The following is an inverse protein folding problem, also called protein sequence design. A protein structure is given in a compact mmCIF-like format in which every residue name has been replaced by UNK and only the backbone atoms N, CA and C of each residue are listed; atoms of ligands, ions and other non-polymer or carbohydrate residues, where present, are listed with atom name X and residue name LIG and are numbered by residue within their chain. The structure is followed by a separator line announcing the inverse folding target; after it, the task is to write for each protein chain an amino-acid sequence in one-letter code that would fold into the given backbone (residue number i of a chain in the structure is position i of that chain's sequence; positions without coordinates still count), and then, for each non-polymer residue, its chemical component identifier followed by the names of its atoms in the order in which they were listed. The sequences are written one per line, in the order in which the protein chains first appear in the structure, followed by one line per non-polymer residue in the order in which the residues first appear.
data_IF_741973550503
#
_entry.id   IF_741973550503
#
_cell.length_a   1.000
_cell.length_b   1.000
_cell.length_c   1.000
_cell.angle_alpha   90.00
_cell.angle_beta   90.00
_cell.angle_gamma   90.00
#
_symmetry.space_group_name_H-M   'P 1'
#
loop_
_entity.id
_entity.type
_entity.pdbx_description
1 polymer ?
#
# COMPACT_ATOMS: atom_id res chain seq x y z
N UNK A 1 25.15 -9.08 14.85
CA UNK A 1 24.56 -9.74 13.69
C UNK A 1 23.84 -11.19 13.85
N UNK A 2 22.68 -10.95 13.32
CA UNK A 2 21.46 -11.88 13.75
C UNK A 2 21.81 -13.28 12.43
N UNK A 3 21.68 -14.21 13.54
CA UNK A 3 22.09 -15.59 13.58
C UNK A 3 21.70 -16.15 12.15
N UNK A 4 20.07 -16.34 12.01
CA UNK A 4 19.51 -16.51 10.70
C UNK A 4 19.87 -16.27 9.64
N UNK A 5 20.74 -14.98 9.76
CA UNK A 5 21.08 -14.29 7.93
C UNK A 5 23.13 -14.51 7.90
N UNK A 6 23.21 -14.91 8.99
CA UNK A 6 24.50 -15.81 8.90
C UNK A 6 25.49 -16.32 7.84
N UNK A 7 25.82 -15.86 6.75
CA UNK A 7 26.80 -16.20 5.02
C UNK A 7 25.58 -16.26 4.41
N UNK A 8 24.36 -15.23 4.61
CA UNK A 8 23.40 -15.24 3.29
C UNK A 8 23.54 -13.92 2.70
N UNK A 9 23.69 -14.19 1.23
CA UNK A 9 23.11 -12.94 0.51
C UNK A 9 22.01 -11.83 0.15
N UNK A 10 21.96 -11.03 0.72
CA UNK A 10 21.41 -10.29 1.06
C UNK A 10 21.08 -8.73 0.03
N UNK A 11 19.76 -8.55 -0.77
CA UNK A 11 19.33 -7.72 -1.56
C UNK A 11 18.48 -6.56 -0.86
N UNK A 12 18.43 -5.69 -0.80
CA UNK A 12 17.47 -4.70 -1.28
C UNK A 12 16.72 -4.09 -2.45
N UNK A 13 15.13 -4.25 -2.26
CA UNK A 13 14.56 -4.01 -3.80
C UNK A 13 13.91 -2.89 -3.67
N UNK A 14 14.25 -1.92 -4.14
CA UNK A 14 13.05 -0.42 -4.23
C UNK A 14 13.29 0.74 -5.03
N UNK A 15 12.83 1.32 -5.34
CA UNK A 15 12.35 2.45 -6.04
C UNK A 15 11.07 2.25 -7.05
N UNK A 16 11.42 1.25 -8.07
CA UNK A 16 9.88 1.07 -8.92
C UNK A 16 9.13 2.17 -9.67
N UNK A 17 8.26 1.80 -10.47
CA UNK A 17 7.62 2.87 -11.31
C UNK A 17 6.19 3.41 -10.65
N UNK A 18 5.84 3.33 -9.42
CA UNK A 18 5.11 3.73 -8.71
C UNK A 18 4.97 5.05 -8.49
N UNK A 19 3.96 6.19 -8.16
CA UNK A 19 3.77 7.20 -7.90
C UNK A 19 4.36 7.20 -6.64
N UNK A 20 4.73 6.39 -6.12
CA UNK A 20 5.14 6.02 -4.34
C UNK A 20 6.84 5.82 -4.44
N UNK A 21 7.76 6.43 -5.16
CA UNK A 21 9.09 6.06 -5.92
C UNK A 21 9.93 6.42 -4.85
N UNK A 22 9.22 8.08 -4.72
CA UNK A 22 9.91 9.19 -3.72
C UNK A 22 10.14 8.52 -2.88
N UNK A 23 9.33 7.90 -1.86
CA UNK A 23 9.18 7.12 -0.56
C UNK A 23 10.09 6.37 -0.51
N UNK A 24 9.57 5.26 -1.51
CA UNK A 24 10.55 3.93 -2.00
C UNK A 24 11.82 4.40 -1.26
N UNK A 25 12.76 5.19 -2.61
CA UNK A 25 14.28 5.58 -2.45
C UNK A 25 14.30 6.26 -0.35
N UNK A 26 13.42 6.96 0.08
CA UNK A 26 14.05 7.70 0.71
C UNK A 26 13.97 6.18 2.69
N UNK A 27 13.05 5.77 2.04
CA UNK A 27 13.18 3.57 3.25
C UNK A 27 14.53 3.10 2.79
N UNK A 28 14.87 3.07 1.56
CA UNK A 28 15.38 2.32 1.03
C UNK A 28 16.99 2.76 1.36
N UNK A 29 17.25 4.31 1.88
CA UNK A 29 18.27 4.57 2.69
C UNK A 29 18.56 4.56 3.92
N UNK A 30 17.27 4.18 4.32
CA UNK A 30 17.20 3.88 6.02
C UNK A 30 17.54 2.42 6.21
N UNK A 31 17.11 1.79 5.24
CA UNK A 31 17.07 -0.06 5.67
C UNK A 31 18.73 -0.02 5.36
N UNK A 32 18.81 0.01 4.30
CA UNK A 32 20.19 -0.28 3.78
C UNK A 32 21.94 0.27 4.84
N UNK A 33 21.41 1.85 5.33
CA UNK A 33 22.02 2.18 6.20
C UNK A 33 21.97 1.19 7.66
N UNK A 34 21.03 0.55 8.24
CA UNK A 34 20.75 0.12 9.32
C UNK A 34 21.72 -1.35 8.64
N UNK A 35 21.28 -2.40 7.52
CA UNK A 35 22.01 -3.05 7.48
C UNK A 35 23.42 -3.31 7.66
N UNK A 36 24.14 -1.80 6.49
CA UNK A 36 25.46 -1.83 6.87
C UNK A 36 26.19 -1.97 8.46
N UNK A 37 25.09 -0.77 8.70
CA UNK A 37 25.42 -0.78 10.24
C UNK A 37 26.10 -1.90 11.21
N UNK A 38 24.66 -3.21 11.07
CA UNK A 38 24.82 -4.67 11.15
C UNK A 38 25.80 -4.68 10.37
N UNK A 39 26.75 -4.92 10.33
CA UNK A 39 28.02 -5.56 9.39
C UNK A 39 27.42 -6.30 8.17
N UNK A 40 26.23 -5.87 7.53
CA UNK A 40 25.55 -6.45 6.32
C UNK A 40 26.15 -5.79 5.06
N UNK A 41 26.49 -6.25 3.54
CA UNK A 41 26.53 -5.90 2.49
C UNK A 41 25.61 -6.12 1.62
N UNK A 42 24.23 -5.29 1.69
CA UNK A 42 23.26 -5.59 0.79
C UNK A 42 23.42 -5.29 -0.68
N UNK A 43 22.99 -6.10 -1.86
CA UNK A 43 22.77 -5.56 -3.01
C UNK A 43 21.92 -4.60 -2.75
N UNK A 44 21.90 -3.50 -3.46
CA UNK A 44 21.01 -2.30 -3.92
C UNK A 44 20.50 -2.57 -5.48
N UNK A 45 18.89 -2.23 -5.53
CA UNK A 45 18.72 -3.31 -6.49
C UNK A 45 17.20 -2.06 -6.73
N UNK A 46 17.40 -1.06 -7.64
CA UNK A 46 16.20 -0.61 -8.61
C UNK A 46 15.70 -0.41 -9.50
N UNK A 47 13.87 -1.35 -9.07
CA UNK A 47 13.70 -2.60 -10.21
C UNK A 47 12.59 -1.35 -11.02
N UNK A 48 13.52 0.01 -10.88
CA UNK A 48 12.61 0.77 -12.30
C UNK A 48 13.32 0.26 -13.55
N UNK A 49 14.51 -0.27 -13.08
CA UNK A 49 15.17 -0.92 -13.93
C UNK A 49 15.12 -1.98 -14.76
N UNK A 50 15.35 -1.83 -16.57
CA UNK A 50 14.87 -2.95 -17.39
C UNK A 50 15.44 -4.22 -16.62
N UNK A 51 14.82 -5.34 -16.34
CA UNK A 51 15.15 -6.94 -16.28
C UNK A 51 16.08 -6.75 -15.07
N UNK A 52 15.62 -5.94 -13.56
CA UNK A 52 16.36 -5.80 -12.44
C UNK A 52 16.80 -7.26 -11.85
N UNK A 53 15.80 -8.29 -12.38
CA UNK A 53 15.59 -9.40 -11.93
C UNK A 53 17.16 -10.53 -12.10
N UNK A 54 17.59 -10.11 -13.10
CA UNK A 54 18.89 -10.38 -13.63
C UNK A 54 20.08 -9.79 -12.79
N UNK A 55 19.75 -9.03 -12.09
CA UNK A 55 21.37 -8.57 -10.93
C UNK A 55 20.89 -9.88 -9.36
N UNK A 56 20.15 -10.39 -9.60
CA UNK A 56 19.74 -11.30 -8.05
C UNK A 56 20.18 -12.60 -8.29
N UNK A 57 21.03 -12.89 -9.06
CA UNK A 57 21.75 -14.27 -9.18
C UNK A 57 23.07 -14.53 -7.90
N UNK A 58 23.08 -15.65 -7.28
CA UNK A 58 22.82 -16.02 -5.58
C UNK A 58 22.75 -15.08 -4.76
N UNK A 59 21.73 -14.47 -4.90
CA UNK A 59 21.04 -14.14 -3.58
C UNK A 59 19.78 -14.72 -2.83
N UNK A 60 20.39 -14.73 -1.50
CA UNK A 60 19.26 -15.56 -0.52
C UNK A 60 18.19 -15.15 -0.10
N UNK A 61 18.02 -14.05 0.08
CA UNK A 61 17.05 -13.45 0.89
C UNK A 61 17.13 -11.72 0.08
N UNK A 62 15.74 -11.15 -0.40
CA UNK A 62 15.44 -9.82 -0.53
C UNK A 62 14.32 -9.10 0.01
N UNK A 63 14.96 -8.10 0.68
CA UNK A 63 13.99 -7.26 1.67
C UNK A 63 13.57 -6.29 0.82
N UNK A 64 12.35 -6.49 0.12
CA UNK A 64 11.42 -5.79 -0.13
C UNK A 64 10.61 -4.43 0.36
N UNK A 65 11.20 -2.87 -0.15
CA UNK A 65 10.75 -2.27 0.35
C UNK A 65 10.50 -0.83 -0.88
N UNK A 66 9.80 -1.44 -1.60
CA UNK A 66 9.10 -0.80 -2.83
C UNK A 66 7.44 -0.33 -1.98
N UNK A 67 7.07 0.58 -2.87
CA UNK A 67 5.73 1.04 -2.36
C UNK A 67 4.81 1.08 -3.52
N UNK A 68 3.39 0.74 -3.36
CA UNK A 68 2.46 0.85 -4.25
C UNK A 68 3.00 -0.10 -5.48
N UNK A 69 2.09 -0.03 -6.33
CA UNK A 69 2.41 -0.90 -8.24
C UNK A 69 3.43 -1.55 -8.33
N UNK A 70 3.88 -3.01 -8.56
CA UNK A 70 4.68 -3.49 -8.39
C UNK A 70 5.44 -4.14 -7.37
N UNK A 71 5.34 -3.33 -6.01
CA UNK A 71 6.15 -3.79 -5.03
C UNK A 71 5.24 -4.29 -3.85
N UNK A 72 4.08 -3.83 -4.19
CA UNK A 72 2.66 -4.39 -2.83
C UNK A 72 1.82 -5.00 -3.17
N UNK A 73 1.28 -5.30 -4.80
CA UNK A 73 0.43 -6.31 -5.56
C UNK A 73 1.30 -7.34 -5.95
N UNK A 74 2.07 -8.01 -5.21
CA UNK A 74 2.53 -9.16 -5.33
C UNK A 74 3.93 -9.43 -7.00
N UNK A 75 3.14 -8.45 -7.62
CA UNK A 75 4.33 -8.95 -8.72
C UNK A 75 5.80 -9.14 -8.86
N UNK A 76 6.03 -8.17 -7.70
CA UNK A 76 7.71 -8.39 -7.50
C UNK A 76 8.15 -9.17 -6.55
N UNK A 77 6.94 -10.25 -5.72
CA UNK A 77 7.14 -11.47 -4.90
C UNK A 77 7.00 -12.50 -6.16
N UNK A 78 6.23 -12.39 -6.91
CA UNK A 78 6.05 -13.67 -7.90
C UNK A 78 7.56 -14.01 -8.27
N UNK A 79 8.25 -13.10 -8.86
CA UNK A 79 9.16 -12.78 -9.92
C UNK A 79 10.54 -13.37 -8.95
N UNK A 80 10.04 -13.20 -7.40
CA UNK A 80 11.09 -13.63 -6.65
C UNK A 80 11.27 -14.77 -6.31
N UNK A 81 9.98 -15.33 -6.16
CA UNK A 81 9.66 -16.92 -5.84
C UNK A 81 9.94 -17.60 -6.97
N UNK A 82 9.83 -17.36 -8.22
CA UNK A 82 10.31 -18.05 -9.30
C UNK A 82 11.87 -18.20 -9.70
N UNK A 83 12.24 -17.13 -8.68
CA UNK A 83 14.29 -17.00 -8.74
C UNK A 83 14.63 -18.10 -7.75
N UNK A 84 13.56 -18.65 -6.36
CA UNK A 84 14.11 -19.07 -5.68
C UNK A 84 14.50 -18.60 -4.45
N UNK A 85 14.43 -16.43 -4.31
CA UNK A 85 14.62 -15.90 -3.15
C UNK A 85 13.65 -15.89 -2.50
N UNK A 86 14.43 -15.55 -0.83
CA UNK A 86 12.79 -15.72 0.08
C UNK A 86 12.85 -13.97 -0.21
N UNK A 87 11.62 -13.48 0.63
CA UNK A 87 11.23 -12.22 0.05
C UNK A 87 10.61 -12.00 1.24
N UNK A 88 10.62 -10.61 2.10
CA UNK A 88 10.10 -10.11 3.07
C UNK A 88 8.84 -10.11 2.75
N UNK A 89 7.83 -10.09 3.74
CA UNK A 89 5.86 -9.62 3.55
C UNK A 89 5.44 -10.43 3.13
N UNK A 90 4.34 -9.65 2.48
CA UNK A 90 2.92 -11.00 2.45
C UNK A 90 3.28 -12.16 0.85
N UNK A 91 2.87 -13.17 0.74
CA UNK A 91 2.86 -13.94 0.04
C UNK A 91 2.45 -13.28 -1.53
N UNK A 92 2.02 -13.77 -2.72
CA UNK A 92 1.34 -13.03 -4.07
C UNK A 92 -0.34 -12.65 -3.56
N UNK A 93 -0.69 -13.76 -3.06
CA UNK A 93 -2.57 -13.68 -3.44
C UNK A 93 -2.53 -12.99 -2.25
N UNK A 94 -1.64 -12.87 -1.19
CA UNK A 94 -1.97 -11.65 0.40
C UNK A 94 -1.63 -10.16 -0.24
N UNK A 95 -0.65 -9.91 -1.06
CA UNK A 95 -0.42 -8.83 -1.43
C UNK A 95 -1.51 -8.36 -2.56
N UNK A 96 -1.68 -8.93 -3.70
CA UNK A 96 -2.30 -8.40 -4.75
C UNK A 96 -4.21 -8.05 -3.67
N UNK A 97 -5.01 -9.21 -2.88
CA UNK A 97 -5.64 -8.66 -2.75
C UNK A 97 -5.52 -7.69 -1.62
N UNK A 98 -4.92 -7.06 -0.49
CA UNK A 98 -4.75 -5.92 0.03
C UNK A 98 -4.65 -4.91 -0.95
N UNK A 99 -3.60 -5.00 -1.70
CA UNK A 99 -3.60 -3.55 -2.71
C UNK A 99 -4.83 -3.54 -3.47
N UNK A 100 -5.60 -3.81 -3.49
CA UNK A 100 -6.91 -3.86 -4.30
C UNK A 100 -8.00 -3.69 -3.11
N UNK A 101 -8.93 -2.48 -3.08
CA UNK A 101 -9.53 -1.93 -1.97
C UNK A 101 -11.13 -2.82 -2.06
N UNK A 102 -11.08 -2.91 -3.47
CA UNK A 102 -12.78 -3.46 -3.24
C UNK A 102 -12.77 -4.71 -3.37
N UNK A 103 -11.49 -6.25 -3.44
CA UNK A 103 -11.79 -7.26 -3.84
C UNK A 103 -11.74 -7.26 -1.89
N UNK A 104 -10.50 -6.31 -1.51
CA UNK A 104 -10.53 -6.40 0.17
C UNK A 104 -11.57 -6.71 0.92
N UNK A 105 -12.29 -5.72 0.70
CA UNK A 105 -13.80 -5.10 1.12
C UNK A 105 -14.81 -6.48 0.61
N UNK A 106 -14.84 -7.17 -0.66
CA UNK A 106 -15.70 -8.02 -1.11
C UNK A 106 -15.29 -9.12 -0.01
N UNK A 107 -14.04 -9.46 0.13
CA UNK A 107 -13.79 -10.91 0.93
C UNK A 107 -13.89 -10.46 2.17
N UNK A 108 -13.21 -9.27 3.15
CA UNK A 108 -14.24 -9.53 4.57
C UNK A 108 -15.55 -9.34 4.56
N UNK A 109 -16.39 -8.64 3.94
CA UNK A 109 -18.01 -8.89 3.57
C UNK A 109 -18.68 -10.02 3.66
N UNK A 110 -17.73 -11.05 2.80
CA UNK A 110 -18.27 -12.66 2.59
C UNK A 110 -17.38 -13.33 3.60
N UNK A 111 -16.67 -12.64 4.83
CA UNK A 111 -15.75 -13.97 5.31
C UNK A 111 -16.37 -12.93 6.75
N UNK A 112 -17.83 -12.20 6.59
CA UNK A 112 -18.00 -11.69 8.13
C UNK A 112 -17.48 -10.55 8.81
N UNK A 113 -16.65 -10.42 8.58
CA UNK A 113 -15.73 -9.14 9.07
C UNK A 113 -16.44 -7.51 8.77
N UNK A 114 -16.37 -6.50 9.50
CA UNK A 114 -16.92 -5.44 10.04
C UNK A 114 -16.35 -5.02 8.87
N UNK A 115 -17.07 -4.31 7.71
CA UNK A 115 -16.30 -2.69 7.20
C UNK A 115 -17.30 -2.06 7.04
N UNK A 116 -17.16 -0.70 6.52
CA UNK A 116 -17.81 0.14 6.24
C UNK A 116 -18.64 -0.33 4.64
N UNK A 117 -19.68 -0.21 4.39
CA UNK A 117 -20.82 0.00 3.12
C UNK A 117 -19.84 0.66 1.73
N UNK A 118 -19.84 -0.13 1.09
CA UNK A 118 -19.38 0.37 -0.23
C UNK A 118 -19.37 -0.21 -1.37
N UNK A 119 -19.15 0.61 -2.57
CA UNK A 119 -19.78 0.13 -3.86
C UNK A 119 -18.64 0.53 -5.02
N UNK A 120 -18.65 -0.36 -6.06
CA UNK A 120 -17.64 0.26 -7.38
C UNK A 120 -18.14 1.16 -7.89
N UNK A 121 -17.84 2.36 -8.38
CA UNK A 121 -18.41 3.53 -8.89
C UNK A 121 -19.03 3.33 -10.30
N UNK A 122 -19.67 3.01 -11.11
CA UNK A 122 -19.95 2.62 -12.33
C UNK A 122 -20.42 3.48 -13.20
N UNK A 123 -20.69 4.45 -14.40
CA UNK A 123 -21.11 5.33 -14.91
C UNK A 123 -22.88 5.63 -14.91
N UNK A 124 -23.23 4.64 -14.23
CA UNK A 124 -25.07 4.80 -13.98
C UNK A 124 -25.11 4.55 -12.61
N UNK A 125 -23.95 5.54 -11.49
CA UNK A 125 -23.55 5.03 -10.44
C UNK A 125 -24.57 6.52 -9.65
N UNK A 126 -25.40 6.83 -9.09
CA UNK A 126 -26.41 7.96 -8.86
C UNK A 126 -25.88 8.24 -7.47
N UNK A 127 -25.23 9.52 -7.48
CA UNK A 127 -24.39 9.98 -7.00
C UNK A 127 -24.85 10.56 -5.57
N UNK A 128 -26.20 11.48 -5.94
CA UNK A 128 -27.20 11.88 -4.98
C UNK A 128 -27.85 10.84 -4.26
N UNK A 129 -28.23 9.60 -4.35
CA UNK A 129 -28.73 8.63 -4.19
C UNK A 129 -27.78 8.11 -3.22
N UNK A 130 -26.76 7.89 -3.73
CA UNK A 130 -25.63 7.10 -2.89
C UNK A 130 -25.10 8.35 -1.28
N UNK A 131 -25.60 9.61 -1.46
CA UNK A 131 -24.97 10.35 -0.43
C UNK A 131 -26.17 10.47 0.33
N UNK A 132 -27.52 10.75 0.29
CA UNK A 132 -27.87 10.71 0.98
C UNK A 132 -28.81 9.26 2.14
N UNK A 133 -28.26 8.36 1.17
CA UNK A 133 -28.39 6.55 1.81
C UNK A 133 -27.33 7.00 3.10
N UNK A 134 -25.72 7.78 2.90
CA UNK A 134 -24.76 7.61 3.52
C UNK A 134 -24.53 8.93 4.31
N UNK A 135 -24.84 9.75 4.00
CA UNK A 135 -24.43 11.69 4.46
C UNK A 135 -23.56 11.98 3.57
N UNK A 136 -22.33 11.03 4.17
CA UNK A 136 -21.08 11.47 3.17
C UNK A 136 -20.23 10.03 2.91
N UNK A 137 -19.25 10.61 1.86
CA UNK A 137 -18.51 9.53 1.49
C UNK A 137 -17.05 9.55 1.15
N UNK A 138 -16.06 8.37 1.10
CA UNK A 138 -14.78 8.52 0.80
C UNK A 138 -14.86 8.35 -0.38
N UNK A 139 -14.03 8.95 -1.42
CA UNK A 139 -14.10 8.41 -2.86
C UNK A 139 -12.21 7.98 -3.10
N UNK A 140 -11.85 6.72 -3.77
CA UNK A 140 -10.49 6.38 -3.48
C UNK A 140 -10.01 5.53 -4.64
N UNK A 141 -9.49 5.94 -5.29
CA UNK A 141 -8.85 4.43 -6.28
C UNK A 141 -9.04 3.28 -5.70
N UNK A 142 -9.19 2.56 -6.26
CA UNK A 142 -9.24 0.45 -6.02
C UNK A 142 -7.87 0.06 -5.35
N UNK A 143 -6.69 0.26 -6.06
CA UNK A 143 -5.43 -0.25 -6.30
C UNK A 143 -4.37 0.99 -5.86
N UNK A 144 -4.41 2.31 -5.64
CA UNK A 144 -3.33 3.50 -5.01
C UNK A 144 -3.24 3.41 -3.38
N UNK A 145 -2.35 3.75 -2.75
CA UNK A 145 -1.62 3.72 -2.09
C UNK A 145 -1.49 5.24 -1.28
N UNK A 146 -1.23 5.56 -0.30
CA UNK A 146 -0.84 6.73 0.31
C UNK A 146 -1.45 8.09 0.19
N UNK A 147 -3.05 7.86 0.18
CA UNK A 147 -4.27 8.75 -0.08
C UNK A 147 -4.11 9.44 -1.17
N UNK A 148 -3.31 8.58 -2.21
CA UNK A 148 -3.36 9.63 -3.88
C UNK A 148 -4.68 8.93 -3.95
N UNK A 149 -5.31 10.72 -5.05
CA UNK A 149 -6.51 10.34 -5.77
C UNK A 149 -7.55 10.16 -4.49
N UNK A 150 -7.33 10.42 -3.22
CA UNK A 150 -8.95 9.81 -2.33
C UNK A 150 -9.08 11.74 -1.96
N UNK A 151 -10.70 11.42 -1.64
CA UNK A 151 -11.30 12.53 -1.36
C UNK A 151 -13.21 12.45 -0.91
N UNK A 152 -13.11 12.94 0.69
CA UNK A 152 -14.15 13.32 1.11
C UNK A 152 -15.04 14.55 0.63
N UNK A 153 -16.47 13.95 0.44
CA UNK A 153 -17.31 14.48 -0.24
C UNK A 153 -18.40 13.98 0.42
N UNK A 154 -19.68 15.14 0.09
CA UNK A 154 -20.96 15.24 0.86
C UNK A 154 -21.84 16.38 -0.08
N UNK A 155 -21.23 16.26 -1.21
CA UNK A 155 -22.52 16.98 -2.43
C UNK A 155 -22.49 15.80 -3.80
N UNK A 156 -23.53 16.28 -4.45
CA UNK A 156 -23.14 15.78 -5.87
C UNK A 156 -22.14 15.95 -6.72
N UNK A 157 -21.84 17.09 -6.13
CA UNK A 157 -20.52 17.76 -7.93
C UNK A 157 -19.03 17.13 -7.27
N UNK A 158 -19.56 17.21 -6.02
CA UNK A 158 -17.76 17.11 -5.11
C UNK A 158 -17.87 15.29 -5.75
N UNK A 159 -18.75 14.58 -5.76
CA UNK A 159 -18.45 13.42 -5.77
C UNK A 159 -18.15 13.21 -7.35
N UNK A 160 -19.07 14.23 -7.84
CA UNK A 160 -17.96 13.96 -9.22
C UNK A 160 -16.62 14.22 -10.05
N UNK A 161 -16.42 15.20 -9.35
CA UNK A 161 -14.98 16.14 -9.56
C UNK A 161 -13.67 14.67 -8.45
N UNK A 162 -14.32 14.02 -7.83
CA UNK A 162 -13.68 12.82 -6.98
C UNK A 162 -13.29 11.84 -7.55
N UNK A 163 -14.55 11.44 -8.59
CA UNK A 163 -14.29 10.61 -9.37
C UNK A 163 -13.50 10.71 -10.58
N UNK A 164 -13.74 11.63 -11.35
CA UNK A 164 -12.84 12.02 -12.04
C UNK A 164 -11.43 12.10 -11.84
N UNK A 165 -10.80 12.65 -10.57
CA UNK A 165 -9.82 12.73 -9.64
C UNK A 165 -9.04 11.42 -9.81
N UNK A 166 -9.96 10.93 -8.87
CA UNK A 166 -9.43 8.98 -8.77
C UNK A 166 -9.47 7.94 -9.77
N UNK A 167 -10.19 8.61 -11.11
CA UNK A 167 -9.90 7.44 -12.19
C UNK A 167 -8.08 7.73 -13.18
N UNK A 168 -7.84 9.16 -12.85
CA UNK A 168 -6.61 9.54 -13.12
C UNK A 168 -5.54 8.46 -12.63
N UNK A 169 -5.85 8.26 -11.42
CA UNK A 169 -4.56 7.05 -11.06
C UNK A 169 -4.98 5.97 -10.61
N UNK A 170 -6.45 4.84 -11.58
CA UNK A 170 -6.76 3.63 -11.91
C UNK A 170 -7.94 3.63 -12.42
N UNK A 171 -8.28 2.47 -13.29
CA UNK A 171 -9.78 2.67 -13.87
C UNK A 171 -10.83 1.99 -12.85
N UNK A 172 -10.43 1.78 -11.68
CA UNK A 172 -11.81 0.87 -10.54
C UNK A 172 -11.60 2.15 -9.45
N UNK A 173 -12.65 2.71 -9.51
CA UNK A 173 -12.92 3.90 -8.22
C UNK A 173 -14.04 3.18 -7.20
N UNK A 174 -13.62 3.02 -5.98
CA UNK A 174 -14.47 3.19 -5.19
C UNK A 174 -14.97 3.90 -4.35
N UNK A 175 -16.32 3.71 -4.18
CA UNK A 175 -17.33 4.93 -2.97
C UNK A 175 -17.50 3.93 -1.61
N UNK A 176 -16.97 4.59 -0.79
CA UNK A 176 -17.01 4.60 0.93
C UNK A 176 -17.80 5.05 1.95
N UNK A 177 -18.82 4.23 2.37
CA UNK A 177 -19.63 5.29 3.32
C UNK A 177 -18.35 6.05 4.45
N UNK A 178 -18.32 7.28 4.61
CA UNK A 178 -17.55 7.91 5.65
C UNK A 178 -17.81 7.16 6.74
N UNK A 179 -16.84 7.00 7.66
CA UNK A 179 -16.76 6.54 9.27
C UNK A 179 -16.45 7.88 9.97
N UNK A 180 -16.97 8.61 10.28
CA UNK A 180 -16.52 9.56 11.84
C UNK A 180 -15.72 8.96 12.93
N UNK A 181 -14.65 9.25 13.50
CA UNK A 181 -13.91 8.42 14.08
C UNK A 181 -12.40 8.16 13.99
N UNK A 182 -11.67 8.57 15.12
CA UNK A 182 -10.40 8.05 14.99
C UNK A 182 -9.52 7.34 14.42
N UNK A 183 -8.57 7.14 13.46
CA UNK A 183 -8.00 6.09 12.69
C UNK A 183 -6.90 5.58 13.88
N UNK A 184 -6.97 4.18 13.04
CA UNK A 184 -6.20 3.27 14.10
C UNK A 184 -5.60 2.35 13.13
N UNK A 185 -3.95 1.29 13.28
CA UNK A 185 -3.39 0.86 12.88
C UNK A 185 -2.94 0.04 13.86
N UNK A 186 -2.86 -1.40 13.19
CA UNK A 186 -2.52 -2.95 13.74
C UNK A 186 -1.41 -3.99 12.91
N UNK A 187 0.06 -3.79 13.25
CA UNK A 187 0.93 -4.30 13.20
C UNK A 187 0.58 -5.78 13.26
N UNK A 188 1.22 -7.02 12.04
CA UNK A 188 1.13 -7.99 12.04
C UNK A 188 2.38 -8.79 12.17
N UNK A 189 3.11 -9.39 13.01
CA UNK A 189 4.47 -9.80 12.95
C UNK A 189 4.06 -11.40 12.86
N UNK A 190 4.23 -12.31 11.86
CA UNK A 190 4.45 -13.81 11.81
C UNK A 190 2.02 -13.96 12.05
N UNK A 191 1.88 -14.39 13.05
CA UNK A 191 0.47 -14.91 13.31
C UNK A 191 0.01 -13.42 14.62
N UNK A 192 1.23 -13.10 15.59
CA UNK A 192 0.55 -12.51 16.32
C UNK A 192 0.36 -10.86 15.87
N UNK A 193 -1.14 -10.28 16.15
CA UNK A 193 -0.95 -9.01 16.01
C UNK A 193 -0.86 -8.24 17.27
N UNK A 194 0.00 -6.99 16.60
CA UNK A 194 0.82 -6.12 17.99
C UNK A 194 -0.92 -5.11 18.23
N UNK A 195 -0.15 -4.44 19.63
CA UNK A 195 -1.01 -3.35 20.25
C UNK A 195 -1.21 -2.28 18.60
N UNK A 196 -3.01 -1.55 19.03
CA UNK A 196 -3.33 -0.89 18.41
C UNK A 196 -2.82 0.31 18.75
N UNK A 197 -2.34 1.07 17.85
CA UNK A 197 -1.67 2.36 17.39
C UNK A 197 -2.71 3.19 16.86
N UNK A 198 -2.82 4.65 17.94
CA UNK A 198 -3.97 5.07 17.23
C UNK A 198 -2.87 6.38 16.16
N UNK A 199 -3.64 6.66 15.18
CA UNK A 199 -3.21 7.77 14.50
C UNK A 199 -3.52 9.28 14.69
N UNK A 200 -2.79 10.12 15.39
CA UNK A 200 -2.92 11.59 15.43
C UNK A 200 -2.47 12.30 14.55
N UNK A 201 -3.28 13.52 14.18
CA UNK A 201 -3.43 14.62 12.90
C UNK A 201 -3.63 15.46 13.50
N UNK A 202 -2.47 17.04 13.76
CA UNK A 202 -2.96 18.35 14.44
C UNK A 202 -4.02 18.88 13.84
N UNK A 203 -4.44 18.58 12.35
CA UNK A 203 -5.64 18.94 11.89
C UNK A 203 -5.96 18.33 10.41
N UNK A 204 -7.31 18.12 10.31
CA UNK A 204 -8.11 17.35 8.75
C UNK A 204 -8.06 15.74 8.76
N UNK A 205 -7.67 15.19 7.53
CA UNK A 205 -7.44 13.90 6.84
C UNK A 205 -5.83 13.65 7.20
N UNK A 206 -5.65 12.55 7.52
CA UNK A 206 -4.24 11.51 7.43
C UNK A 206 -3.90 11.65 6.01
N UNK A 207 -3.41 12.67 5.17
CA UNK A 207 -3.82 12.66 3.79
C UNK A 207 -1.82 12.85 3.40
N UNK A 208 -1.50 12.74 2.20
CA UNK A 208 -0.22 12.21 1.23
C UNK A 208 1.18 13.16 2.32
N UNK A 209 0.51 14.21 2.93
CA UNK A 209 1.10 15.44 2.93
C UNK A 209 1.27 15.75 4.65
N UNK A 210 0.07 14.95 5.50
CA UNK A 210 0.63 14.48 6.84
C UNK A 210 1.03 13.10 6.80
N UNK A 211 1.30 12.54 6.48
CA UNK A 211 2.24 11.11 5.98
C UNK A 211 3.36 11.14 5.72
N UNK A 212 3.87 12.31 5.15
CA UNK A 212 5.43 12.02 4.55
C UNK A 212 5.92 13.40 4.79
N UNK A 213 5.15 14.43 5.16
CA UNK A 213 6.08 16.01 5.22
C UNK A 213 5.68 16.46 6.06
N UNK A 214 4.99 15.90 7.21
CA UNK A 214 4.76 16.78 8.68
C UNK A 214 5.86 15.86 9.78
N UNK A 215 6.81 17.46 9.79
CA UNK A 215 7.52 17.66 11.25
C UNK A 215 6.09 17.12 12.28
N UNK A 216 6.48 15.65 13.08
CA UNK A 216 5.52 15.40 14.20
C UNK A 216 6.12 15.42 15.16
#
# INVERSE_FOLDING_TARGET
MIAALQGKSLAVLFGGRSGEREVSLASARTVIGALRDGGYAPLEVDTAQSRWWDTLGGVDIAFNIQHGRGGEDGVTRAVLDELGVLCSGSGVLGSALAMDKLRSKQLWRGAGLPTADFLEVADSTDYRAVLDAWGSAFIKPACEGSSLGMAHVSDAAAFAAAVLSARQCGDAVLAERFIDGPEYTVAILGEQALPAIRIAVESGFYDYQAKYHSEA
#
